data_IF_647244626777
#
_entry.id   IF_647244626777
#
_cell.length_a   1.000
_cell.length_b   1.000
_cell.length_c   1.000
_cell.angle_alpha   90.00
_cell.angle_beta   90.00
_cell.angle_gamma   90.00
#
_symmetry.space_group_name_H-M   'P 1'
#
loop_
_entity.id
_entity.type
_entity.pdbx_description
1 polymer ?
#
# COMPACT_ATOMS: atom_id res chain seq x y z
N UNK A 1 6.76 1.62 -1.01
CA UNK A 1 6.59 1.25 0.12
C UNK A 1 6.35 -0.43 0.17
N UNK A 2 7.34 -0.81 0.81
CA UNK A 2 7.35 -2.50 0.83
C UNK A 2 6.10 -3.46 1.56
N UNK A 3 6.12 -4.87 1.45
CA UNK A 3 4.99 -5.39 2.19
C UNK A 3 5.69 -5.65 3.90
N UNK A 4 4.56 -6.78 4.57
CA UNK A 4 4.96 -6.99 5.55
C UNK A 4 6.30 -8.08 5.33
N UNK A 5 6.78 -7.78 6.69
CA UNK A 5 8.02 -8.61 6.39
C UNK A 5 9.16 -8.91 5.16
N UNK A 6 8.79 -7.83 4.05
CA UNK A 6 9.98 -7.54 2.99
C UNK A 6 10.92 -6.66 3.76
N UNK A 7 11.23 -6.58 2.06
CA UNK A 7 12.78 -5.13 1.79
C UNK A 7 12.38 -4.59 1.01
N UNK A 8 12.86 -3.04 0.34
CA UNK A 8 12.24 -2.25 -0.63
C UNK A 8 12.74 -2.84 -1.81
N UNK A 9 13.99 -3.73 -1.78
CA UNK A 9 14.52 -4.06 -3.29
C UNK A 9 14.01 -5.14 -3.25
N UNK A 10 13.33 -6.29 -2.61
CA UNK A 10 12.63 -7.55 -3.05
C UNK A 10 10.85 -7.19 -3.72
N UNK A 11 10.32 -6.57 -2.73
CA UNK A 11 8.71 -6.02 -3.77
C UNK A 11 8.68 -4.93 -4.77
N UNK A 12 9.98 -4.22 -5.17
CA UNK A 12 10.23 -3.26 -5.85
C UNK A 12 10.79 -3.73 -7.04
N UNK A 13 11.84 -4.81 -7.31
CA UNK A 13 12.77 -5.25 -8.33
C UNK A 13 12.09 -4.94 -10.28
N UNK A 14 10.73 -5.52 -10.25
CA UNK A 14 10.51 -4.75 -11.26
C UNK A 14 10.20 -3.92 -11.72
N UNK A 15 9.85 -3.20 -10.84
CA UNK A 15 9.92 -1.72 -10.69
C UNK A 15 10.49 -0.60 -10.78
N UNK A 16 11.53 -0.92 -10.49
CA UNK A 16 13.15 -0.33 -10.45
C UNK A 16 13.19 -0.19 -12.02
N UNK A 17 12.98 -1.57 -12.41
CA UNK A 17 13.34 -1.73 -14.37
C UNK A 17 12.50 -0.25 -15.13
N UNK A 18 11.47 -0.29 -14.36
CA UNK A 18 10.14 0.07 -15.12
C UNK A 18 10.39 1.41 -14.84
N UNK A 19 10.42 2.08 -13.67
CA UNK A 19 10.98 3.51 -13.45
C UNK A 19 11.67 4.12 -14.19
N UNK A 20 13.21 2.93 -14.05
CA UNK A 20 14.69 3.79 -14.93
C UNK A 20 14.32 3.85 -16.14
N UNK A 21 13.54 2.94 -16.66
CA UNK A 21 13.47 3.02 -18.15
C UNK A 21 12.55 4.29 -18.34
N UNK A 22 11.43 5.27 -17.43
CA UNK A 22 10.42 6.09 -17.58
C UNK A 22 11.07 7.63 -17.15
N UNK A 23 12.63 7.26 -16.57
CA UNK A 23 13.25 8.55 -15.90
C UNK A 23 13.08 8.61 -14.93
N UNK A 24 12.33 8.17 -13.98
CA UNK A 24 12.14 8.36 -12.83
C UNK A 24 13.43 7.98 -11.69
N UNK A 25 13.33 9.21 -10.62
CA UNK A 25 14.16 8.67 -9.47
C UNK A 25 13.43 7.79 -8.56
N UNK A 26 14.12 6.98 -7.61
CA UNK A 26 13.18 6.08 -6.98
C UNK A 26 13.58 6.61 -5.04
N UNK A 27 12.81 6.60 -4.45
CA UNK A 27 13.05 6.68 -3.17
C UNK A 27 12.45 5.08 -2.95
N UNK A 28 13.22 4.32 -1.94
CA UNK A 28 12.54 3.11 -1.42
C UNK A 28 13.14 3.00 0.24
N UNK A 29 12.48 3.58 0.67
CA UNK A 29 12.88 3.00 2.19
C UNK A 29 12.42 1.85 2.43
N UNK A 30 13.23 1.13 3.54
CA UNK A 30 12.48 -0.03 4.62
C UNK A 30 11.67 0.81 5.81
N UNK A 31 10.62 0.34 5.58
CA UNK A 31 9.71 0.97 6.83
C UNK A 31 9.80 0.70 7.76
N UNK A 32 9.71 1.12 9.08
CA UNK A 32 9.81 1.48 9.92
C UNK A 32 10.04 -0.63 10.94
N UNK A 33 10.77 -0.94 11.40
CA UNK A 33 10.50 -2.10 11.90
C UNK A 33 11.28 -3.46 10.99
N UNK A 34 12.01 -2.55 9.95
CA UNK A 34 12.44 -3.57 8.66
C UNK A 34 13.79 -2.92 8.37
N UNK A 35 14.52 -4.23 8.14
CA UNK A 35 15.77 -3.68 7.52
C UNK A 35 16.57 -3.20 8.33
N UNK A 36 17.22 -1.86 7.67
CA UNK A 36 17.99 -1.06 8.40
C UNK A 36 17.45 -0.13 9.18
N UNK A 37 15.92 0.32 9.14
CA UNK A 37 15.51 1.31 9.80
C UNK A 37 15.04 0.57 11.40
N UNK A 38 15.30 1.69 11.92
CA UNK A 38 14.52 1.90 13.09
C UNK A 38 13.02 0.53 13.91
N UNK A 39 12.96 1.28 14.57
CA UNK A 39 11.24 1.09 15.57
C UNK A 39 11.41 -0.35 15.98
N UNK A 40 10.22 -0.84 16.92
CA UNK A 40 10.59 -2.40 17.10
C UNK A 40 8.85 -2.49 17.04
N UNK A 41 7.98 -1.62 16.24
CA UNK A 41 6.59 -2.36 16.10
C UNK A 41 6.36 -2.30 14.64
N UNK A 42 6.18 -3.19 14.01
CA UNK A 42 5.28 -3.24 12.38
C UNK A 42 3.74 -3.02 12.54
N UNK A 43 2.77 -1.95 12.66
CA UNK A 43 1.48 -1.33 12.88
C UNK A 43 0.95 -1.59 11.67
N UNK A 44 0.99 -2.40 10.48
CA UNK A 44 0.35 -2.23 9.62
C UNK A 44 -0.15 -1.31 8.87
N UNK A 45 0.19 -0.07 8.35
CA UNK A 45 -0.18 1.01 7.86
C UNK A 45 -0.43 2.12 8.93
N UNK A 46 -0.81 1.65 10.14
CA UNK A 46 -0.96 2.55 11.34
C UNK A 46 -0.39 3.74 11.24
N UNK A 47 0.61 3.67 11.57
CA UNK A 47 2.05 4.45 11.37
C UNK A 47 2.29 4.97 10.50
N UNK A 48 3.10 3.76 9.76
CA UNK A 48 3.76 3.95 8.46
C UNK A 48 3.38 4.69 7.44
N UNK A 49 1.87 5.12 7.32
CA UNK A 49 1.60 6.14 6.44
C UNK A 49 1.70 7.47 6.74
N UNK A 50 2.30 8.08 7.99
CA UNK A 50 2.90 8.98 9.10
C UNK A 50 4.67 8.71 8.14
N UNK A 51 5.42 7.91 8.00
CA UNK A 51 6.48 7.75 7.53
C UNK A 51 6.29 7.90 5.65
N UNK A 52 5.68 6.78 5.32
CA UNK A 52 5.01 7.55 4.08
C UNK A 52 4.89 9.17 3.98
N UNK A 53 4.36 10.04 4.54
CA UNK A 53 4.02 11.35 4.39
C UNK A 53 5.62 12.00 4.74
N UNK A 54 6.10 11.51 5.09
CA UNK A 54 7.36 12.23 6.16
C UNK A 54 8.27 12.36 4.50
N UNK A 55 8.14 10.70 3.74
CA UNK A 55 9.13 10.73 2.60
C UNK A 55 8.53 11.76 1.67
N UNK A 56 7.61 11.75 1.25
CA UNK A 56 6.82 12.82 0.27
C UNK A 56 7.20 14.09 0.81
N UNK A 57 7.29 14.60 2.00
CA UNK A 57 7.70 15.56 2.00
C UNK A 57 9.37 16.28 1.92
N UNK A 58 10.14 14.89 2.67
CA UNK A 58 11.74 15.03 2.11
C UNK A 58 11.49 14.93 0.90
N UNK A 59 11.04 14.18 -0.04
CA UNK A 59 10.90 14.44 -1.55
C UNK A 59 10.75 15.88 -2.76
N UNK A 60 9.92 16.48 -1.83
CA UNK A 60 8.95 18.02 -2.26
C UNK A 60 10.15 18.42 -1.88
N UNK A 61 10.85 18.98 -0.45
CA UNK A 61 11.68 19.45 0.16
C UNK A 61 13.12 19.66 -0.86
N UNK A 62 13.25 18.28 -1.33
CA UNK A 62 14.50 18.01 -1.85
C UNK A 62 14.56 18.70 -3.12
N UNK A 63 13.63 18.38 -4.31
CA UNK A 63 13.75 18.67 -5.41
C UNK A 63 12.98 20.29 -5.39
N UNK A 64 12.75 21.10 -4.30
CA UNK A 64 12.25 22.22 -4.12
C UNK A 64 10.82 22.57 -4.86
N UNK A 65 10.04 21.49 -4.49
CA UNK A 65 8.80 21.08 -5.13
C UNK A 65 8.40 21.33 -6.27
N UNK A 66 9.42 20.88 -7.53
CA UNK A 66 9.68 21.14 -8.98
C UNK A 66 9.06 19.72 -9.43
N UNK A 67 9.66 18.67 -8.66
CA UNK A 67 9.03 17.45 -9.54
C UNK A 67 7.92 16.81 -8.70
N UNK A 68 7.24 16.30 -9.53
CA UNK A 68 6.24 15.49 -9.46
C UNK A 68 6.52 14.18 -8.53
N UNK A 69 5.87 13.92 -7.60
CA UNK A 69 5.61 12.55 -6.87
C UNK A 69 4.95 11.78 -6.77
N UNK A 70 5.39 10.56 -6.93
CA UNK A 70 4.29 9.14 -7.06
C UNK A 70 4.34 8.56 -6.15
N UNK A 71 3.52 8.05 -5.01
CA UNK A 71 4.08 7.32 -3.68
C UNK A 71 3.09 5.73 -4.40
N UNK A 72 4.16 5.00 -3.87
CA UNK A 72 3.86 3.29 -4.31
C UNK A 72 3.77 2.65 -3.42
N UNK A 73 3.23 1.61 -2.98
CA UNK A 73 3.21 0.00 -2.30
C UNK A 73 2.14 -1.17 -2.77
N UNK A 74 3.02 -1.89 -2.01
CA UNK A 74 2.95 -3.16 -2.95
C UNK A 74 2.29 -3.46 -1.27
N UNK A 75 1.16 -4.64 -0.98
CA UNK A 75 0.35 -5.17 0.24
C UNK A 75 0.60 -4.12 0.99
N UNK A 76 1.16 -4.41 2.59
CA UNK A 76 0.73 -3.91 3.60
C UNK A 76 1.19 -2.22 3.10
N UNK A 77 2.14 -2.08 2.09
CA UNK A 77 2.42 -1.02 1.74
C UNK A 77 1.61 0.14 0.87
N UNK A 78 1.13 -1.31 -0.04
CA UNK A 78 0.12 -0.27 -0.66
C UNK A 78 -0.90 0.14 0.34
N UNK A 79 -1.47 -0.56 1.18
CA UNK A 79 -2.55 0.16 2.54
C UNK A 79 -1.83 1.29 3.17
N UNK A 80 -0.40 0.86 3.08
CA UNK A 80 0.62 2.16 3.92
C UNK A 80 0.28 3.54 3.05
N UNK A 81 0.16 3.47 1.59
CA UNK A 81 0.09 4.52 0.66
C UNK A 81 -1.26 4.42 0.98
N UNK A 82 -2.42 3.94 0.48
CA UNK A 82 -3.76 4.49 0.32
C UNK A 82 -3.95 5.16 2.05
N UNK A 83 -3.51 4.62 3.16
CA UNK A 83 -4.02 5.34 4.45
C UNK A 83 -3.28 6.44 4.29
N UNK A 84 -2.12 7.12 4.00
CA UNK A 84 -1.54 7.78 3.78
C UNK A 84 -2.26 9.30 2.85
N UNK A 85 -3.18 8.45 1.85
CA UNK A 85 -3.80 10.04 0.95
C UNK A 85 -4.97 10.40 1.59
N UNK A 86 -5.29 10.21 2.69
CA UNK A 86 -6.01 10.66 3.84
C UNK A 86 -5.84 11.45 4.73
N UNK A 87 -4.17 11.90 4.79
CA UNK A 87 -3.36 13.04 5.30
C UNK A 87 -2.74 14.45 4.48
N UNK A 88 -2.50 15.13 4.94
CA UNK A 88 -2.20 16.25 4.29
C UNK A 88 -0.68 16.01 3.39
N UNK A 89 -0.76 15.66 2.14
CA UNK A 89 0.54 15.32 1.21
C UNK A 89 0.72 17.10 0.97
N UNK A 90 1.95 16.60 0.58
CA UNK A 90 2.90 18.33 -0.11
C UNK A 90 1.86 18.09 -2.07
N UNK A 91 1.67 19.34 -2.28
CA UNK A 91 1.01 19.21 -3.43
C UNK A 91 1.53 18.80 -4.93
N UNK A 92 2.86 18.35 -4.76
CA UNK A 92 3.86 18.15 -5.84
C UNK A 92 3.08 16.32 -5.92
N UNK A 93 2.67 15.54 -4.86
CA UNK A 93 2.18 14.65 -4.88
C UNK A 93 1.23 14.31 -5.85
N UNK A 94 1.14 13.52 -6.99
CA UNK A 94 0.46 13.46 -8.37
C UNK A 94 -0.45 12.34 -8.17
N UNK A 95 0.12 11.61 -7.65
CA UNK A 95 -0.74 9.91 -7.87
C UNK A 95 -0.09 9.25 -6.72
N UNK A 96 -0.90 7.95 -6.39
CA UNK A 96 -0.94 6.90 -5.97
C UNK A 96 -0.31 5.58 -6.18
N UNK A 97 0.19 4.42 -6.92
CA UNK A 97 0.28 2.92 -6.84
C UNK A 97 -0.12 2.21 -6.12
N UNK A 98 -1.39 1.43 -6.21
CA UNK A 98 -1.40 0.50 -4.39
C UNK A 98 -1.19 -1.32 -5.36
N UNK A 99 -0.65 -1.43 -4.98
CA UNK A 99 -0.56 -2.97 -5.54
C UNK A 99 -1.05 -3.97 -4.25
N UNK A 100 -1.88 -4.94 -4.35
CA UNK A 100 -2.35 -6.15 -3.71
C UNK A 100 -2.63 -5.42 -2.27
N UNK A 101 -3.17 -4.15 -2.07
CA UNK A 101 -3.63 -4.03 -0.50
C UNK A 101 -5.09 -4.17 0.17
N UNK A 102 -5.03 -4.29 1.01
CA UNK A 102 -6.42 -4.63 1.99
C UNK A 102 -7.13 -3.40 2.16
N UNK A 103 -8.06 -3.95 2.74
CA UNK A 103 -9.13 -2.39 2.91
C UNK A 103 -9.15 -1.79 4.20
N UNK A 104 -8.93 -3.38 5.36
CA UNK A 104 -8.44 -2.39 6.90
C UNK A 104 -7.81 -3.54 7.28
N UNK A 105 -7.21 -3.42 8.78
CA UNK A 105 -6.57 -4.56 9.40
C UNK A 105 -7.40 -5.24 9.92
N UNK A 106 -8.65 -4.75 10.53
CA UNK A 106 -9.97 -5.99 10.86
C UNK A 106 -9.94 -6.69 9.89
N UNK A 107 -10.41 -6.74 8.32
CA UNK A 107 -10.29 -7.20 7.67
C UNK A 107 -9.40 -8.47 6.76
N UNK A 108 -8.43 -7.89 6.92
CA UNK A 108 -7.08 -8.70 6.90
C UNK A 108 -6.75 -9.78 7.55
N UNK A 109 -6.98 -9.55 8.41
CA UNK A 109 -6.73 -10.51 9.97
C UNK A 109 -7.56 -11.11 10.45
N UNK A 110 -9.03 -11.15 10.04
CA UNK A 110 -9.92 -11.93 10.14
C UNK A 110 -9.81 -12.62 8.89
N UNK A 111 -9.40 -12.33 7.92
CA UNK A 111 -9.60 -13.26 6.59
C UNK A 111 -8.07 -14.40 6.73
N UNK A 112 -6.98 -13.80 7.59
CA UNK A 112 -5.93 -14.69 7.72
C UNK A 112 -5.81 -15.74 8.89
N UNK A 113 -6.84 -15.11 9.75
CA UNK A 113 -6.13 -15.78 11.28
C UNK A 113 -7.35 -17.04 10.97
N UNK A 114 -7.99 -17.66 10.11
CA UNK A 114 -8.25 -19.19 10.02
C UNK A 114 -7.30 -19.74 9.28
N UNK A 115 -6.23 -19.23 8.40
CA UNK A 115 -5.47 -19.61 7.54
C UNK A 115 -4.12 -20.31 8.68
N UNK A 116 -4.21 -19.37 9.42
CA UNK A 116 -2.74 -19.47 10.18
C UNK A 116 -2.91 -20.28 11.66
N UNK A 117 -4.11 -20.17 11.75
CA UNK A 117 -4.62 -20.23 13.49
C UNK A 117 -5.99 -21.27 13.14
N UNK A 118 -5.87 -22.06 12.25
CA UNK A 118 -7.19 -22.85 12.54
C UNK A 118 -8.22 -23.38 13.74
N UNK A 119 -7.50 -23.66 14.39
CA UNK A 119 -8.28 -24.12 15.82
C UNK A 119 -8.55 -23.05 16.57
N UNK A 120 -8.42 -21.27 16.06
CA UNK A 120 -8.92 -20.16 17.34
C UNK A 120 -9.77 -19.95 16.20
N UNK A 121 -11.02 -19.72 17.37
CA UNK A 121 -12.43 -19.16 16.24
C UNK A 121 -12.08 -17.54 16.19
N UNK A 122 -12.36 -16.79 14.80
CA UNK A 122 -11.84 -15.68 14.40
C UNK A 122 -12.26 -14.42 14.94
N UNK A 123 -13.40 -14.42 15.81
CA UNK A 123 -13.87 -13.62 16.87
C UNK A 123 -12.56 -13.22 18.34
N UNK A 124 -13.00 -14.27 19.10
CA UNK A 124 -11.87 -14.40 20.05
C UNK A 124 -10.31 -14.21 19.47
N UNK A 125 -9.94 -14.75 18.50
CA UNK A 125 -8.90 -14.48 18.02
C UNK A 125 -8.19 -13.24 17.38
N UNK A 126 -9.44 -12.26 17.02
CA UNK A 126 -9.14 -11.05 16.34
C UNK A 126 -8.89 -10.09 17.72
N UNK A 127 -9.85 -10.72 18.73
CA UNK A 127 -9.79 -9.44 19.92
C UNK A 127 -8.79 -9.55 21.22
N UNK A 128 -8.02 -10.60 21.11
CA UNK A 128 -6.73 -10.69 21.15
C UNK A 128 -5.45 -10.00 20.80
N UNK A 129 -5.30 -10.56 19.55
CA UNK A 129 -4.53 -9.66 18.72
C UNK A 129 -4.70 -8.39 18.83
N UNK A 130 -5.77 -7.98 18.96
CA UNK A 130 -6.15 -6.34 18.71
C UNK A 130 -5.84 -5.73 19.99
N UNK A 131 -6.32 -6.20 21.44
CA UNK A 131 -5.66 -5.68 22.57
C UNK A 131 -3.98 -6.40 23.06
N UNK A 132 -3.55 -6.93 22.34
CA UNK A 132 -2.15 -6.63 22.39
C UNK A 132 -1.49 -5.43 20.95
N UNK A 133 -2.16 -5.03 20.36
CA UNK A 133 -1.81 -4.38 19.33
C UNK A 133 -1.99 -2.68 20.35
N UNK A 134 -2.68 -2.55 20.93
CA UNK A 134 -2.91 -1.68 21.66
C UNK A 134 -2.09 -1.83 22.84
N UNK A 135 -2.23 -2.40 23.93
CA UNK A 135 -1.36 -2.93 24.71
C UNK A 135 0.21 -2.45 24.60
N UNK A 136 0.61 -3.32 23.45
CA UNK A 136 2.00 -3.30 22.75
C UNK A 136 2.73 -2.56 21.92
N UNK A 137 2.12 -2.19 20.87
CA UNK A 137 2.02 -1.11 19.77
C UNK A 137 0.97 0.30 20.01
N UNK A 138 0.40 0.32 20.88
CA UNK A 138 -0.36 1.35 21.07
C UNK A 138 -0.61 2.04 19.99
N UNK A 139 -1.69 1.30 19.16
CA UNK A 139 -2.93 1.56 18.51
C UNK A 139 -4.20 0.65 17.98
N UNK A 140 -5.60 1.08 18.11
CA UNK A 140 -6.50 0.64 18.04
C UNK A 140 -6.36 -0.16 16.07
N UNK A 141 -6.86 -1.37 15.85
CA UNK A 141 -6.46 -1.77 14.50
C UNK A 141 -7.90 -1.55 13.84
N UNK A 142 -8.79 -1.28 14.44
CA UNK A 142 -10.14 -1.04 14.32
C UNK A 142 -10.68 0.30 13.95
N UNK A 143 -9.44 1.45 13.87
CA UNK A 143 -9.68 2.98 13.54
C UNK A 143 -8.87 3.24 12.16
N UNK A 144 -8.26 1.71 11.39
CA UNK A 144 -7.43 1.54 10.26
C UNK A 144 -8.11 0.65 9.03
N UNK A 145 -8.53 2.08 8.73
CA UNK A 145 -9.37 1.83 7.33
C UNK A 145 -8.94 2.35 6.00
N UNK A 146 -8.68 1.67 4.92
CA UNK A 146 -7.92 2.13 3.73
C UNK A 146 -8.90 2.49 3.30
N UNK A 147 -10.34 2.56 3.29
CA UNK A 147 -11.46 2.70 2.72
C UNK A 147 -12.29 3.92 3.06
N UNK A 148 -12.05 4.29 4.36
CA UNK A 148 -12.49 5.62 5.15
C UNK A 148 -11.24 6.79 4.59
N UNK A 149 -9.70 6.57 4.24
CA UNK A 149 -8.65 7.67 3.83
C UNK A 149 -8.77 7.46 2.17
N UNK A 150 -9.41 6.61 1.34
CA UNK A 150 -9.46 7.18 -0.30
C UNK A 150 -10.95 7.57 -0.01
N UNK A 151 -11.60 8.15 0.69
CA UNK A 151 -12.87 8.74 0.56
C UNK A 151 -12.69 9.85 0.99
N UNK A 152 -11.50 10.36 1.32
CA UNK A 152 -10.88 11.91 1.56
C UNK A 152 -9.83 12.14 0.41
N UNK A 153 -9.08 11.72 -0.35
CA UNK A 153 -8.32 11.45 -0.99
C UNK A 153 -8.13 12.57 -2.17
N UNK A 154 -7.18 13.68 -2.25
CA UNK A 154 -7.59 14.17 -3.41
C UNK A 154 -6.75 14.05 -4.64
N UNK A 155 -5.82 13.12 -4.10
CA UNK A 155 -4.64 12.17 -5.19
C UNK A 155 -5.43 11.33 -6.12
N UNK A 156 -4.86 11.20 -7.49
CA UNK A 156 -5.65 9.83 -7.83
C UNK A 156 -4.72 8.92 -7.51
N UNK A 157 -5.44 7.74 -8.01
CA UNK A 157 -5.22 6.38 -7.68
C UNK A 157 -5.29 5.14 -8.64
N UNK A 158 -4.43 4.48 -8.69
CA UNK A 158 -4.29 3.18 -9.61
C UNK A 158 -4.34 2.24 -8.55
N UNK A 159 -4.94 1.51 -8.75
CA UNK A 159 -5.48 0.18 -8.03
C UNK A 159 -5.10 -0.82 -8.89
N UNK A 160 -4.70 -1.83 -8.52
CA UNK A 160 -3.71 -3.50 -8.86
C UNK A 160 -3.98 -4.13 -8.19
N UNK A 161 -4.77 -5.29 -8.54
CA UNK A 161 -4.34 -6.72 -7.71
C UNK A 161 -4.75 -8.15 -8.57
N UNK A 162 -4.12 -8.92 -7.82
CA UNK A 162 -4.43 -10.04 -8.97
C UNK A 162 -5.56 -10.86 -8.55
N UNK A 163 -6.04 -11.53 -9.52
CA UNK A 163 -7.64 -11.71 -9.12
C UNK A 163 -7.77 -13.86 -8.62
N UNK A 164 -5.94 -13.87 -8.45
CA UNK A 164 -6.19 -15.28 -7.62
C UNK A 164 -5.43 -14.96 -6.44
N UNK A 165 -5.70 -13.59 -6.25
CA UNK A 165 -4.42 -13.22 -4.85
C UNK A 165 -5.59 -14.00 -3.58
N UNK A 166 -4.71 -14.96 -3.22
CA UNK A 166 -5.31 -15.75 -1.83
C UNK A 166 -4.97 -15.63 -0.23
N UNK A 167 -3.65 -14.72 -0.10
CA UNK A 167 -3.64 -14.16 0.70
C UNK A 167 -4.00 -12.57 1.17
N UNK A 168 -4.34 -11.50 0.52
CA UNK A 168 -5.31 -10.23 0.51
C UNK A 168 -6.14 -10.63 -0.54
N UNK A 169 -7.61 -10.70 -0.41
CA UNK A 169 -8.79 -10.97 -1.36
C UNK A 169 -8.53 -9.97 -2.26
N UNK A 170 -8.88 -10.03 -3.26
CA UNK A 170 -8.65 -9.02 -4.53
C UNK A 170 -10.46 -8.18 -4.28
N UNK A 171 -10.82 -8.41 -3.47
CA UNK A 171 -12.67 -7.63 -3.50
C UNK A 171 -12.11 -6.40 -2.32
N UNK A 172 -11.04 -6.64 -1.57
CA UNK A 172 -10.59 -5.86 -0.88
C UNK A 172 -9.83 -4.63 -1.49
N UNK A 173 -9.20 -4.58 -2.73
CA UNK A 173 -8.95 -3.75 -3.59
C UNK A 173 -10.08 -3.23 -4.40
N UNK A 174 -11.08 -3.88 -5.02
CA UNK A 174 -12.55 -3.69 -5.48
C UNK A 174 -13.23 -2.54 -4.35
N UNK A 175 -13.32 -2.83 -3.07
CA UNK A 175 -13.78 -1.69 -1.80
C UNK A 175 -12.97 -0.94 -1.76
N UNK A 176 -11.93 -0.74 -1.11
CA UNK A 176 -11.16 0.72 -1.73
C UNK A 176 -11.09 1.20 -3.13
N UNK A 177 -11.17 0.39 -4.19
CA UNK A 177 -11.76 1.26 -5.47
C UNK A 177 -13.35 2.23 -5.61
N UNK A 178 -13.96 1.39 -4.58
CA UNK A 178 -15.69 1.58 -4.94
C UNK A 178 -15.76 3.29 -3.59
N UNK A 179 -14.74 3.24 -2.67
CA UNK A 179 -14.81 4.09 -1.85
C UNK A 179 -13.84 5.39 -2.31
N UNK A 180 -13.27 5.30 -3.02
CA UNK A 180 -12.55 6.44 -3.69
C UNK A 180 -13.20 7.10 -4.00
N UNK A 181 -13.24 8.33 -4.11
CA UNK A 181 -13.77 9.72 -4.24
C UNK A 181 -12.62 10.61 -5.35
N UNK A 182 -11.43 10.49 -5.40
CA UNK A 182 -10.76 11.11 -6.30
C UNK A 182 -10.60 10.60 -7.53
N UNK A 183 -9.93 10.77 -8.82
CA UNK A 183 -9.73 10.00 -9.96
C UNK A 183 -9.15 8.86 -9.28
N UNK A 184 -9.48 7.97 -10.06
CA UNK A 184 -9.23 6.49 -9.66
C UNK A 184 -9.14 5.49 -11.12
N UNK A 185 -8.34 4.45 -11.48
CA UNK A 185 -8.21 3.58 -12.17
C UNK A 185 -8.07 2.00 -11.26
N UNK A 186 -8.73 0.80 -12.13
CA UNK A 186 -8.74 -0.07 -11.42
C UNK A 186 -7.76 -1.40 -12.79
N UNK A 187 -6.96 -1.97 -12.27
CA UNK A 187 -6.51 -2.61 -12.73
C UNK A 187 -6.21 -4.49 -12.22
N UNK A 188 -6.96 -5.75 -12.83
CA UNK A 188 -7.42 -6.53 -12.32
C UNK A 188 -6.15 -7.88 -12.85
N UNK A 189 -4.97 -8.40 -12.77
CA UNK A 189 -4.47 -9.08 -13.48
C UNK A 189 -4.60 -10.23 -13.29
N UNK A 190 -5.66 -10.95 -14.63
CA UNK A 190 -5.99 -12.46 -14.35
C UNK A 190 -4.51 -13.75 -13.85
N UNK A 191 -5.33 -14.50 -12.85
CA UNK A 191 -4.69 -15.06 -12.42
C UNK A 191 -3.60 -15.28 -11.47
N UNK A 192 -3.09 -13.82 -11.25
CA UNK A 192 -2.00 -13.28 -10.45
C UNK A 192 -2.51 -13.92 -9.16
N UNK A 193 -0.90 -14.09 -8.28
CA UNK A 193 -1.50 -14.43 -7.16
C UNK A 193 -0.69 -13.50 -6.26
N UNK A 194 -0.50 -12.98 -5.19
CA UNK A 194 -0.44 -12.33 -4.07
C UNK A 194 1.21 -11.20 -4.37
N UNK A 195 1.05 -9.94 -4.64
CA UNK A 195 2.41 -9.44 -5.04
C UNK A 195 2.74 -10.06 -6.51
N UNK A 196 2.32 -10.75 -7.34
CA UNK A 196 3.07 -10.83 -8.64
C UNK A 196 2.03 -10.53 -9.54
N UNK A 197 1.27 -9.27 -9.88
CA UNK A 197 0.76 -8.85 -11.07
C UNK A 197 1.52 -8.38 -12.13
N UNK A 198 3.29 -7.92 -11.59
CA UNK A 198 4.07 -7.12 -12.61
C UNK A 198 4.49 -8.85 -13.49
N UNK A 199 4.63 -9.60 -12.60
CA UNK A 199 5.50 -10.99 -13.30
C UNK A 199 4.66 -11.63 -13.82
N UNK A 200 3.35 -11.69 -13.83
CA UNK A 200 1.94 -12.43 -14.41
C UNK A 200 1.90 -11.91 -15.55
N UNK A 201 1.53 -10.68 -15.57
CA UNK A 201 1.40 -9.58 -16.91
C UNK A 201 2.02 -8.57 -17.13
N UNK A 202 3.44 -8.79 -17.20
CA UNK A 202 4.54 -7.70 -17.04
C UNK A 202 3.99 -6.07 -18.24
N UNK A 203 3.54 -6.80 -19.43
CA UNK A 203 3.01 -5.51 -20.65
C UNK A 203 1.72 -4.86 -19.91
N UNK A 204 1.05 -5.60 -19.51
CA UNK A 204 -0.56 -4.49 -18.86
C UNK A 204 -0.01 -4.14 -17.85
N UNK A 205 0.64 -4.78 -16.56
CA UNK A 205 1.38 -3.42 -15.90
C UNK A 205 1.86 -2.36 -15.95
N UNK A 206 2.63 -2.97 -16.98
CA UNK A 206 3.72 -1.45 -16.88
C UNK A 206 3.18 -0.65 -18.02
N UNK A 207 2.04 -0.82 -19.09
CA UNK A 207 1.38 -0.77 -19.57
C UNK A 207 0.41 0.52 -18.70
N UNK A 208 -0.07 0.36 -17.88
CA UNK A 208 -1.20 0.55 -17.22
C UNK A 208 -0.21 1.87 -16.04
N UNK A 209 0.84 1.36 -15.28
CA UNK A 209 1.86 2.21 -14.61
C UNK A 209 2.48 3.47 -15.75
N UNK A 210 2.56 3.10 -16.48
CA UNK A 210 3.08 4.12 -17.64
C UNK A 210 1.99 5.12 -17.67
N UNK A 211 0.42 4.43 -18.00
CA UNK A 211 -0.27 5.91 -18.61
C UNK A 211 -0.82 6.52 -17.98
N UNK A 212 -0.51 5.99 -16.68
CA UNK A 212 -1.08 6.45 -15.27
C UNK A 212 0.32 7.71 -14.90
N UNK A 213 1.40 7.35 -14.65
CA UNK A 213 2.48 8.01 -14.57
C UNK A 213 2.43 9.61 -15.55
N UNK A 214 2.34 9.48 -16.36
CA UNK A 214 2.02 10.10 -17.51
C UNK A 214 0.84 10.89 -17.54
N UNK A 215 -0.44 10.75 -17.15
CA UNK A 215 -1.68 10.97 -16.89
C UNK A 215 -1.61 12.64 -16.27
N UNK A 216 -0.97 12.27 -14.97
CA UNK A 216 -0.50 12.71 -13.93
C UNK A 216 0.42 13.49 -13.61
N UNK A 217 2.04 13.53 -14.53
CA UNK A 217 2.97 14.37 -14.42
C UNK A 217 2.63 15.89 -14.67
#
# INVERSE_FOLDING_TARGET
MHGYRATAMRDTLGLIVLCKKLGFNLLMPDQRAHGRSGGHSITMGARERYDARAWAYWASVRSCGKSSIFLMGVSMGSATVLLASGLDLPDNVRGIIADCGYSSIRDICRTCLPKYLPHVPVGPGYAVGKAGAELFAHFDPDTIDCRKAVAHSNVPILFIHGSADDFVPCSMSRENYAACTSEKELLIIPGATHAMCYYYDTPAYAKAVTDFLKKHM
#
